data_IF_223017709309
#
_entry.id   IF_223017709309
#
_cell.length_a   1.000
_cell.length_b   1.000
_cell.length_c   1.000
_cell.angle_alpha   90.00
_cell.angle_beta   90.00
_cell.angle_gamma   90.00
#
_symmetry.space_group_name_H-M   'P 1'
#
loop_
_entity.id
_entity.type
_entity.pdbx_description
1 polymer ?
#
# COMPACT_ATOMS: atom_id res chain seq x y z
N UNK A 1 -10.70 -12.25 6.58
CA UNK A 1 -10.62 -13.32 4.70
C UNK A 1 -9.41 -13.03 4.84
N UNK A 2 -8.25 -13.90 4.29
CA UNK A 2 -7.12 -13.67 3.72
C UNK A 2 -7.47 -13.75 1.97
N UNK A 3 -7.48 -12.45 1.39
CA UNK A 3 -7.71 -11.94 -0.07
C UNK A 3 -6.17 -12.65 -0.83
N UNK A 4 -5.31 -13.01 -0.27
CA UNK A 4 -3.59 -13.24 -1.26
C UNK A 4 -4.11 -13.96 -2.25
N UNK A 5 -4.59 -15.12 -2.19
CA UNK A 5 -4.67 -16.01 -3.73
C UNK A 5 -6.34 -15.95 -4.51
N UNK A 6 -7.15 -14.97 -3.76
CA UNK A 6 -7.94 -14.58 -4.23
C UNK A 6 -7.86 -14.20 -5.91
N UNK A 7 -8.63 -14.15 -6.94
CA UNK A 7 -8.30 -13.61 -8.26
C UNK A 7 -8.45 -12.43 -8.25
N UNK A 8 -7.66 -11.66 -9.45
CA UNK A 8 -7.19 -10.06 -9.78
C UNK A 8 -8.67 -10.10 -10.18
N UNK A 9 -9.48 -10.77 -11.00
CA UNK A 9 -10.78 -10.04 -11.76
C UNK A 9 -11.86 -10.12 -10.18
N UNK A 10 -12.16 -11.17 -9.30
CA UNK A 10 -12.47 -11.48 -8.38
C UNK A 10 -12.67 -9.76 -7.46
N UNK A 11 -11.52 -9.52 -7.04
CA UNK A 11 -10.89 -8.76 -6.13
C UNK A 11 -11.51 -7.25 -6.74
N UNK A 12 -11.26 -7.45 -8.45
CA UNK A 12 -11.39 -5.93 -9.12
C UNK A 12 -12.80 -6.16 -9.31
N UNK A 13 -13.93 -7.07 -9.47
CA UNK A 13 -15.11 -6.69 -9.21
C UNK A 13 -15.74 -6.78 -8.03
N UNK A 14 -15.20 -6.91 -6.55
CA UNK A 14 -15.36 -6.18 -5.06
C UNK A 14 -14.91 -5.00 -4.95
N UNK A 15 -13.97 -4.20 -5.73
CA UNK A 15 -13.37 -2.85 -5.58
C UNK A 15 -14.36 -1.88 -6.10
N UNK A 16 -14.65 -2.73 -7.76
CA UNK A 16 -15.89 -2.05 -8.76
C UNK A 16 -16.72 -1.74 -7.95
N UNK A 17 -17.67 -2.33 -7.64
CA UNK A 17 -18.94 -2.16 -6.22
C UNK A 17 -18.67 -0.88 -5.41
N UNK A 18 -17.51 -0.63 -5.05
CA UNK A 18 -17.41 0.41 -3.85
C UNK A 18 -16.76 1.55 -4.77
N UNK A 19 -16.45 1.88 -5.80
CA UNK A 19 -15.84 2.89 -6.30
C UNK A 19 -16.85 4.09 -6.28
N UNK A 20 -16.38 5.45 -6.23
CA UNK A 20 -17.14 6.45 -6.29
C UNK A 20 -18.02 6.93 -7.12
N UNK A 21 -18.98 7.48 -6.86
CA UNK A 21 -20.26 7.82 -8.45
C UNK A 21 -19.65 9.11 -9.36
N UNK A 22 -18.79 9.64 -8.17
CA UNK A 22 -17.71 10.72 -9.05
C UNK A 22 -16.21 9.68 -9.38
N UNK A 23 -15.65 10.39 -10.73
CA UNK A 23 -14.35 9.45 -10.44
C UNK A 23 -13.78 8.45 -10.69
N UNK A 24 -14.80 7.51 -10.63
CA UNK A 24 -15.13 6.06 -10.87
C UNK A 24 -13.74 6.28 -12.53
N UNK A 25 -14.41 6.43 -13.50
CA UNK A 25 -13.73 6.03 -14.51
C UNK A 25 -12.12 6.64 -14.62
N UNK A 26 -11.56 7.27 -13.38
CA UNK A 26 -10.39 7.18 -12.90
C UNK A 26 -9.34 5.86 -11.81
N UNK A 27 -10.46 5.51 -11.59
CA UNK A 27 -9.98 4.43 -10.65
C UNK A 27 -10.11 3.25 -11.88
N UNK A 28 -10.89 3.15 -12.58
CA UNK A 28 -10.52 2.01 -13.55
C UNK A 28 -9.41 2.46 -14.56
N UNK A 29 -9.42 3.60 -14.71
CA UNK A 29 -8.06 3.83 -16.13
C UNK A 29 -6.72 3.43 -15.14
N UNK A 30 -6.56 3.72 -13.69
CA UNK A 30 -5.84 3.31 -13.09
C UNK A 30 -5.02 2.35 -12.41
N UNK A 31 -6.76 1.16 -12.43
CA UNK A 31 -6.82 -0.35 -12.53
C UNK A 31 -5.86 -1.08 -13.72
N UNK A 32 -6.57 -0.67 -14.78
CA UNK A 32 -5.99 -0.98 -16.39
C UNK A 32 -4.77 -0.42 -16.31
N UNK A 33 -4.32 0.29 -16.44
CA UNK A 33 -2.41 0.72 -16.11
C UNK A 33 -2.20 0.01 -15.27
N UNK A 34 -2.18 -0.28 -13.95
CA UNK A 34 -1.49 -0.79 -13.04
C UNK A 34 -1.33 -2.43 -13.20
N UNK A 35 -2.45 -2.85 -13.92
CA UNK A 35 -2.88 -4.52 -14.37
C UNK A 35 -1.55 -4.75 -15.45
N UNK A 36 -1.73 -3.69 -16.04
CA UNK A 36 -0.58 -3.82 -17.42
C UNK A 36 0.73 -3.50 -17.17
N UNK A 37 1.06 -2.60 -16.16
CA UNK A 37 2.63 -2.31 -15.61
C UNK A 37 3.23 -3.68 -15.34
N UNK A 38 2.30 -4.18 -14.17
CA UNK A 38 2.55 -5.19 -13.19
C UNK A 38 2.70 -7.05 -14.49
N UNK A 39 1.96 -6.65 -15.25
CA UNK A 39 2.20 -7.57 -16.41
C UNK A 39 2.77 -8.75 -16.01
N UNK A 40 3.05 -10.01 -16.08
CA UNK A 40 4.02 -10.90 -15.58
C UNK A 40 4.49 -11.01 -14.04
N UNK A 41 4.74 -9.86 -13.67
CA UNK A 41 5.59 -9.99 -12.33
C UNK A 41 4.49 -10.44 -11.13
N UNK A 42 5.04 -11.03 -10.07
CA UNK A 42 4.50 -12.16 -9.38
C UNK A 42 5.16 -12.09 -7.83
N UNK A 43 4.32 -12.04 -6.59
CA UNK A 43 4.75 -11.71 -5.46
C UNK A 43 5.35 -12.54 -4.92
N UNK A 44 6.12 -12.47 -3.90
CA UNK A 44 6.97 -13.94 -3.47
C UNK A 44 6.35 -14.95 -2.97
N UNK A 45 4.64 -15.06 -2.51
CA UNK A 45 3.88 -15.69 -2.52
C UNK A 45 3.30 -16.61 -3.54
N UNK A 46 3.64 -16.43 -4.75
CA UNK A 46 3.71 -16.44 -6.20
C UNK A 46 2.45 -15.94 -7.02
N UNK A 47 1.61 -15.41 -6.39
CA UNK A 47 0.72 -14.19 -7.18
C UNK A 47 0.66 -13.66 -7.85
N UNK A 48 -0.22 -12.98 -8.81
CA UNK A 48 0.25 -12.08 -9.93
C UNK A 48 0.40 -10.97 -9.15
N UNK A 49 1.16 -10.09 -9.38
CA UNK A 49 1.83 -8.85 -8.65
C UNK A 49 0.29 -8.09 -8.23
N UNK A 50 -0.26 -7.60 -9.64
CA UNK A 50 -2.15 -6.71 -9.40
C UNK A 50 -2.55 -7.39 -7.95
N UNK A 51 -2.39 -8.57 -7.64
CA UNK A 51 -3.71 -8.65 -6.66
C UNK A 51 -3.20 -7.95 -5.45
N UNK A 52 -1.89 -7.42 -4.95
CA UNK A 52 -1.21 -6.89 -3.79
C UNK A 52 -2.15 -5.07 -4.01
N UNK A 53 -1.85 -4.24 -5.10
CA UNK A 53 -2.48 -2.96 -4.96
C UNK A 53 -4.17 -2.98 -5.00
N UNK A 54 -4.45 -4.51 -5.88
CA UNK A 54 -6.18 -4.42 -5.22
C UNK A 54 -6.55 -4.41 -3.92
N UNK A 55 -5.79 -5.54 -3.51
CA UNK A 55 -5.91 -5.56 -1.81
C UNK A 55 -5.87 -4.59 -0.62
N UNK A 56 -4.46 -3.50 -1.29
CA UNK A 56 -4.14 -1.97 -1.16
C UNK A 56 -5.64 -1.43 -1.28
N UNK A 57 -6.32 -1.00 -2.20
CA UNK A 57 -7.40 -0.28 -2.41
C UNK A 57 -8.22 -0.47 -1.52
N UNK A 58 -8.58 -1.98 -1.57
CA UNK A 58 -10.12 -2.51 -1.21
C UNK A 58 -10.06 -2.27 0.51
N UNK A 59 -8.56 -2.38 0.88
CA UNK A 59 -8.98 -2.15 2.74
C UNK A 59 -9.09 -0.51 2.75
N UNK A 60 -8.83 0.17 1.69
CA UNK A 60 -9.32 1.86 1.38
C UNK A 60 -10.96 1.87 1.49
N UNK A 61 -11.49 1.34 0.63
CA UNK A 61 -12.71 1.44 0.53
C UNK A 61 -13.79 0.80 1.05
N UNK A 62 -13.26 -0.05 2.02
CA UNK A 62 -14.08 -0.80 2.91
C UNK A 62 -13.94 -0.12 4.28
N UNK A 63 -13.43 0.98 4.69
CA UNK A 63 -12.81 1.64 6.08
C UNK A 63 -14.40 2.18 5.42
N UNK A 64 -15.23 1.93 7.30
CA UNK A 64 -16.60 2.58 7.54
C UNK A 64 -16.99 4.15 7.65
N UNK A 65 -15.69 4.73 7.73
CA UNK A 65 -15.91 6.70 8.15
C UNK A 65 -14.68 7.04 6.91
N UNK A 66 -14.32 6.55 6.19
CA UNK A 66 -13.24 6.96 4.95
C UNK A 66 -14.33 6.69 3.76
N UNK A 67 -14.99 7.67 3.21
CA UNK A 67 -15.95 7.83 1.70
C UNK A 67 -14.33 7.28 1.02
N UNK A 68 -14.74 6.50 -0.01
CA UNK A 68 -14.28 6.15 -1.05
C UNK A 68 -13.41 7.15 -2.03
N UNK A 69 -12.46 8.09 -2.12
CA UNK A 69 -12.35 8.84 -3.25
C UNK A 69 -11.86 8.61 -3.87
N UNK A 70 -12.02 8.97 -5.35
CA UNK A 70 -11.10 7.93 -6.69
C UNK A 70 -9.95 8.37 -6.50
N UNK A 71 -9.40 9.64 -6.10
CA UNK A 71 -7.89 10.18 -6.50
C UNK A 71 -7.24 9.16 -5.29
N UNK A 72 -8.15 8.93 -4.24
CA UNK A 72 -7.48 7.84 -2.69
C UNK A 72 -7.14 6.34 -3.68
N UNK A 73 -8.01 5.91 -4.35
CA UNK A 73 -8.47 4.72 -4.89
C UNK A 73 -7.24 4.64 -6.01
N UNK A 74 -7.33 5.55 -7.00
CA UNK A 74 -6.14 5.73 -8.30
C UNK A 74 -4.83 5.58 -7.61
N UNK A 75 -4.37 6.22 -6.46
CA UNK A 75 -3.21 6.29 -6.08
C UNK A 75 -2.56 4.89 -5.34
N UNK A 76 -3.71 4.42 -4.68
CA UNK A 76 -3.75 2.98 -3.97
C UNK A 76 -3.08 2.09 -5.19
N UNK A 77 -3.93 2.07 -6.06
CA UNK A 77 -3.58 1.15 -7.22
C UNK A 77 -2.26 1.20 -8.22
N UNK A 78 -1.99 2.36 -7.64
CA UNK A 78 -0.87 2.81 -8.66
C UNK A 78 0.40 3.13 -8.01
N UNK A 79 0.70 2.56 -6.36
CA UNK A 79 1.44 3.26 -5.36
C UNK A 79 3.18 2.48 -6.00
N UNK A 80 3.37 1.50 -6.63
CA UNK A 80 4.12 0.84 -6.69
C UNK A 80 4.63 0.54 -8.34
N UNK A 81 4.00 1.67 -9.13
CA UNK A 81 4.49 1.15 -10.31
C UNK A 81 5.42 2.49 -10.93
N UNK A 82 5.90 3.37 -10.06
CA UNK A 82 6.87 3.84 -10.31
C UNK A 82 8.32 3.37 -9.83
N UNK A 83 8.59 2.24 -8.67
CA UNK A 83 9.22 1.29 -7.97
C UNK A 83 9.27 0.77 -8.76
N UNK A 84 8.24 -0.58 -9.18
CA UNK A 84 8.01 -2.20 -9.06
C UNK A 84 8.25 -1.51 -10.90
N UNK A 85 7.76 -0.84 -11.60
CA UNK A 85 7.29 -0.94 -13.39
C UNK A 85 7.95 -0.16 -14.18
N UNK A 86 9.00 1.14 -13.43
CA UNK A 86 9.52 2.20 -14.03
C UNK A 86 8.38 3.50 -14.80
N UNK A 87 7.72 3.84 -13.96
CA UNK A 87 6.88 4.79 -14.42
C UNK A 87 7.16 5.65 -14.25
N UNK A 88 6.96 6.92 -14.91
CA UNK A 88 7.33 8.18 -14.01
C UNK A 88 6.15 9.09 -13.85
N UNK A 89 6.59 10.19 -12.75
CA UNK A 89 5.68 10.90 -12.15
C UNK A 89 4.95 11.47 -13.04
N UNK A 90 6.48 12.12 -14.23
CA UNK A 90 5.35 12.88 -14.91
C UNK A 90 3.99 12.14 -16.28
N UNK A 91 4.15 10.50 -16.19
CA UNK A 91 3.18 10.27 -17.03
C UNK A 91 1.90 9.70 -15.98
N UNK A 92 2.30 9.43 -14.92
CA UNK A 92 1.19 9.50 -13.71
C UNK A 92 0.42 11.00 -14.39
N UNK A 93 1.09 12.16 -13.89
CA UNK A 93 0.62 13.72 -13.90
C UNK A 93 -0.42 13.41 -14.85
N UNK A 94 0.53 13.10 -16.19
CA UNK A 94 -0.52 13.56 -17.67
C UNK A 94 -1.69 12.97 -17.50
N UNK A 95 -2.03 11.82 -16.94
CA UNK A 95 -3.27 10.43 -17.09
C UNK A 95 -4.30 10.78 -15.68
N UNK A 96 -3.46 10.71 -14.81
CA UNK A 96 -4.68 11.08 -13.64
C UNK A 96 -4.82 12.59 -12.78
N UNK A 97 -3.36 13.35 -13.48
CA UNK A 97 -3.15 14.53 -12.43
C UNK A 97 -2.44 14.65 -10.89
N UNK A 98 -1.70 15.67 -11.15
CA UNK A 98 -0.67 16.31 -10.55
C UNK A 98 -0.48 15.30 -9.08
N UNK A 99 -1.76 15.39 -8.58
CA UNK A 99 -1.84 15.39 -7.17
C UNK A 99 -1.82 13.63 -6.85
N UNK A 100 -2.37 12.75 -7.34
CA UNK A 100 -2.03 11.09 -7.77
C UNK A 100 -0.79 10.91 -7.62
N UNK A 101 -0.26 11.83 -9.07
CA UNK A 101 0.99 10.78 -9.46
C UNK A 101 2.19 11.78 -7.62
N UNK A 102 1.79 12.72 -7.57
CA UNK A 102 2.76 13.23 -6.29
C UNK A 102 2.59 12.38 -5.19
N UNK A 103 1.48 11.90 -4.61
CA UNK A 103 1.24 10.64 -4.00
C UNK A 103 1.78 9.41 -3.99
N UNK A 104 1.38 9.35 -4.92
CA UNK A 104 2.48 7.84 -5.92
C UNK A 104 4.06 7.87 -5.74
N UNK A 105 4.64 9.27 -6.25
CA UNK A 105 6.01 9.21 -6.16
C UNK A 105 6.38 9.43 -4.32
N UNK A 106 5.59 9.97 -3.46
CA UNK A 106 5.91 9.98 -2.64
C UNK A 106 6.18 8.58 -1.68
N UNK A 107 5.27 8.03 -2.01
CA UNK A 107 5.38 6.29 -1.80
C UNK A 107 6.26 5.52 -2.27
N UNK A 108 6.58 5.29 -3.68
CA UNK A 108 7.65 4.90 -3.87
C UNK A 108 9.29 5.00 -3.55
N UNK A 109 10.35 4.11 -3.40
CA UNK A 109 11.27 4.22 -3.00
C UNK A 109 12.57 3.70 -4.36
N UNK A 110 13.31 4.77 -4.52
CA UNK A 110 14.44 4.28 -5.85
C UNK A 110 15.23 3.00 -4.97
N UNK A 111 15.79 2.37 -6.54
CA UNK A 111 16.65 1.19 -5.95
C UNK A 111 17.54 1.29 -4.83
N UNK A 112 17.84 0.25 -4.32
CA UNK A 112 18.60 0.08 -2.78
C UNK A 112 19.69 0.36 -2.94
N UNK A 113 20.35 0.32 -4.28
CA UNK A 113 21.62 0.50 -4.49
C UNK A 113 22.28 1.78 -4.36
N UNK A 114 21.24 2.76 -4.98
CA UNK A 114 21.17 4.27 -5.06
C UNK A 114 21.00 4.98 -3.69
N UNK A 115 20.34 4.07 -2.54
CA UNK A 115 20.15 4.89 -1.35
C UNK A 115 21.01 4.86 -0.54
N UNK A 116 21.54 6.66 -0.05
CA UNK A 116 22.45 6.62 0.82
C UNK A 116 22.09 5.98 2.50
N UNK A 117 23.11 6.27 3.17
CA UNK A 117 22.74 5.61 4.61
C UNK A 117 21.98 6.05 5.12
N UNK A 118 21.20 7.14 5.09
CA UNK A 118 20.18 7.80 5.74
C UNK A 118 19.00 8.12 5.36
N UNK A 119 18.81 7.49 3.97
CA UNK A 119 17.73 7.52 3.34
C UNK A 119 15.96 7.06 3.68
N UNK A 120 16.19 5.86 4.36
CA UNK A 120 15.15 5.12 5.29
C UNK A 120 14.49 5.94 5.92
N UNK A 121 15.30 6.64 7.14
CA UNK A 121 15.00 7.62 8.13
C UNK A 121 14.50 9.13 7.32
N UNK A 122 14.74 9.60 6.57
CA UNK A 122 14.61 10.54 5.43
C UNK A 122 12.83 10.31 4.83
N UNK A 123 12.55 9.13 4.12
CA UNK A 123 11.83 8.88 3.40
C UNK A 123 10.38 8.21 4.13
N UNK A 124 10.76 8.06 5.74
CA UNK A 124 9.46 8.19 6.68
C UNK A 124 9.38 9.09 7.41
N UNK A 125 10.42 10.23 7.55
CA UNK A 125 9.61 11.66 8.13
C UNK A 125 9.02 11.89 6.85
N UNK A 126 9.30 11.89 5.04
CA UNK A 126 8.75 12.53 4.17
C UNK A 126 7.27 11.87 4.72
N UNK A 127 7.17 10.64 4.59
CA UNK A 127 5.91 9.99 4.64
C UNK A 127 4.96 10.46 6.11
N UNK A 128 5.66 10.45 7.19
CA UNK A 128 5.15 11.50 8.41
C UNK A 128 5.12 12.68 7.69
N UNK A 129 5.24 13.14 7.23
CA UNK A 129 4.74 14.86 6.60
C UNK A 129 3.82 14.90 5.29
N UNK A 130 3.46 13.76 4.84
CA UNK A 130 2.83 13.50 3.52
C UNK A 130 1.31 13.87 3.54
N UNK A 131 0.50 14.29 2.67
CA UNK A 131 -1.11 14.79 2.94
C UNK A 131 -1.33 13.33 3.23
N UNK A 132 -2.95 13.64 4.03
CA UNK A 132 -3.75 12.55 4.60
C UNK A 132 -3.83 11.28 3.74
N UNK A 133 -4.27 11.72 2.14
CA UNK A 133 -4.35 10.21 1.53
C UNK A 133 -3.20 9.33 1.60
N UNK A 134 -2.14 10.47 1.17
CA UNK A 134 -0.80 9.33 0.76
C UNK A 134 -0.35 8.51 2.05
N UNK A 135 -0.57 9.17 3.47
CA UNK A 135 -0.17 8.21 4.41
C UNK A 135 -1.45 7.10 4.57
N UNK A 136 -2.48 7.44 4.34
CA UNK A 136 -3.46 5.96 4.18
C UNK A 136 -3.22 5.18 3.33
N UNK A 137 -2.28 5.19 2.06
CA UNK A 137 -2.32 4.23 1.02
C UNK A 137 -0.55 3.68 1.64
N UNK A 138 0.12 4.90 2.76
CA UNK A 138 1.36 3.12 3.11
C UNK A 138 1.20 2.95 4.33
N UNK A 139 -0.30 2.64 4.69
CA UNK A 139 -0.32 2.41 6.28
C UNK A 139 -1.48 0.86 5.50
N UNK A 140 -1.94 0.97 4.21
CA UNK A 140 -2.85 -0.33 3.77
C UNK A 140 -2.37 -0.54 2.48
N UNK A 141 -0.85 -0.59 2.18
CA UNK A 141 0.37 -1.40 1.69
C UNK A 141 1.23 -1.94 3.02
N UNK A 142 1.35 -1.53 4.17
CA UNK A 142 1.90 -1.89 5.37
C UNK A 142 1.09 -3.36 5.56
N UNK A 143 -0.13 -2.93 5.92
CA UNK A 143 -0.97 -3.99 6.22
C UNK A 143 -1.20 -5.16 5.70
N UNK A 144 -1.52 -4.90 4.24
CA UNK A 144 -1.22 -5.87 3.20
C UNK A 144 -0.11 -6.75 3.51
N UNK A 145 1.48 -6.21 3.04
CA UNK A 145 2.40 -6.39 3.46
C UNK A 145 2.54 -7.17 4.84
N UNK A 146 2.08 -6.91 5.63
CA UNK A 146 2.20 -8.15 7.17
C UNK A 146 1.46 -9.29 6.98
N UNK A 147 0.41 -9.23 6.33
CA UNK A 147 -0.45 -10.54 6.25
C UNK A 147 0.00 -11.24 5.23
N UNK A 148 0.86 -11.01 4.30
CA UNK A 148 1.74 -11.97 3.40
C UNK A 148 2.87 -12.31 3.96
N UNK A 149 3.25 -11.40 5.23
CA UNK A 149 4.50 -11.66 5.73
C UNK A 149 5.10 -13.04 5.83
N UNK A 150 4.34 -13.91 6.53
CA UNK A 150 4.68 -15.45 6.65
C UNK A 150 5.27 -15.90 6.06
N UNK A 151 5.06 -15.81 4.38
CA UNK A 151 5.91 -16.66 3.10
C UNK A 151 7.46 -15.98 2.90
N UNK A 152 7.85 -14.86 3.61
CA UNK A 152 9.08 -14.74 3.90
C UNK A 152 9.97 -15.29 4.89
N UNK A 153 11.44 -15.21 4.15
CA UNK A 153 12.44 -15.83 4.75
C UNK A 153 12.62 -15.08 6.44
N UNK A 154 12.54 -16.10 7.82
CA UNK A 154 12.56 -15.59 8.61
C UNK A 154 13.33 -14.64 9.51
N UNK A 155 14.26 -13.85 8.63
CA UNK A 155 14.90 -12.53 9.30
C UNK A 155 14.25 -11.26 8.36
N UNK A 156 13.83 -11.89 7.53
CA UNK A 156 13.12 -10.80 6.82
C UNK A 156 12.05 -9.94 7.11
N UNK A 157 11.10 -11.54 8.01
CA UNK A 157 9.73 -10.91 9.07
C UNK A 157 9.91 -10.41 10.02
N UNK A 158 11.46 -11.01 10.78
CA UNK A 158 11.61 -10.21 12.25
C UNK A 158 11.82 -8.71 11.71
N UNK A 159 13.15 -8.23 10.80
CA UNK A 159 13.31 -6.77 10.20
C UNK A 159 12.41 -6.03 9.63
N UNK A 160 10.69 -6.60 9.18
CA UNK A 160 10.21 -5.93 8.76
C UNK A 160 9.18 -5.84 9.55
N UNK A 161 8.79 -6.72 10.78
CA UNK A 161 8.16 -6.43 11.80
C UNK A 161 8.61 -5.13 12.85
N UNK A 162 10.18 -5.16 12.59
CA UNK A 162 11.04 -4.07 13.63
C UNK A 162 10.63 -2.67 13.01
N UNK A 163 10.69 -2.63 11.81
CA UNK A 163 10.54 -1.68 11.29
C UNK A 163 9.04 -0.82 11.04
N UNK A 164 7.93 -1.65 11.11
CA UNK A 164 6.92 -1.63 11.30
C UNK A 164 6.75 -0.59 12.67
N UNK A 165 7.20 -1.51 13.52
CA UNK A 165 7.10 -0.90 14.96
C UNK A 165 7.69 0.44 15.04
N UNK A 166 8.77 0.63 14.71
CA UNK A 166 9.79 1.86 14.83
C UNK A 166 9.58 2.77 14.21
N UNK A 167 8.90 2.75 12.51
CA UNK A 167 8.48 3.68 11.70
C UNK A 167 7.09 4.01 11.11
N UNK A 168 6.75 2.83 11.13
CA UNK A 168 5.38 2.83 10.57
C UNK A 168 4.14 3.49 12.07
N UNK A 169 4.20 2.43 12.98
CA UNK A 169 2.85 3.00 13.83
C UNK A 169 3.30 4.27 14.73
N UNK A 170 4.42 5.37 14.61
CA UNK A 170 4.18 6.77 15.09
C UNK A 170 3.33 7.36 14.24
N UNK A 171 3.09 6.99 12.58
CA UNK A 171 2.49 7.62 11.40
C UNK A 171 1.19 7.29 11.76
N UNK A 172 0.83 6.20 11.90
CA UNK A 172 -0.45 5.11 12.18
C UNK A 172 -0.99 5.59 13.16
N UNK A 173 -0.19 5.91 14.42
CA UNK A 173 -1.11 6.83 15.52
C UNK A 173 -1.31 8.11 15.12
N UNK A 174 -0.83 8.86 14.78
CA UNK A 174 -1.34 9.88 14.08
C UNK A 174 -1.89 9.94 12.43
N UNK A 175 -2.37 9.41 12.11
CA UNK A 175 -3.16 9.03 11.01
C UNK A 175 -4.43 8.66 11.02
N UNK A 176 -4.79 7.06 11.44
CA UNK A 176 -5.85 6.16 11.66
C UNK A 176 -5.72 5.53 13.14
N UNK A 177 -5.99 5.71 14.40
CA UNK A 177 -6.08 4.54 15.17
C UNK A 177 -5.99 3.75 15.33
N UNK A 178 -7.45 2.82 14.40
CA UNK A 178 -8.12 1.45 14.53
C UNK A 178 -6.35 0.50 13.42
N UNK A 179 -6.23 1.41 12.77
CA UNK A 179 -4.65 1.21 11.71
C UNK A 179 -3.70 0.56 12.30
N UNK A 180 -3.59 1.70 13.31
CA UNK A 180 -2.39 1.44 14.33
C UNK A 180 -2.66 0.59 15.27
N UNK A 181 -3.85 0.02 15.99
CA UNK A 181 -3.79 -1.14 16.40
C UNK A 181 -4.10 -1.97 16.03
N UNK A 182 -4.05 -2.25 14.33
CA UNK A 182 -4.14 -3.81 13.79
C UNK A 182 -2.83 -3.95 13.50
N UNK A 183 -1.64 -2.61 13.16
CA UNK A 183 -0.58 -2.75 12.79
C UNK A 183 0.00 -3.41 13.79
N UNK A 184 0.07 -3.06 15.03
CA UNK A 184 0.43 -3.20 16.41
C UNK A 184 0.19 -4.55 16.82
N UNK A 185 -0.99 -4.96 16.67
CA UNK A 185 -1.16 -6.66 16.30
C UNK A 185 -0.52 -7.70 15.69
N UNK A 186 -0.58 -7.17 14.16
CA UNK A 186 -0.10 -8.03 13.18
C UNK A 186 1.79 -7.82 12.89
N UNK A 187 2.54 -6.76 13.94
CA UNK A 187 4.03 -6.08 14.25
C UNK A 187 4.32 -7.35 15.18
N UNK A 188 3.42 -7.74 15.95
CA UNK A 188 4.19 -8.33 17.49
C UNK A 188 4.83 -9.77 16.58
N UNK A 189 6.12 -10.48 17.47
CA UNK A 189 6.69 -11.30 17.03
C UNK A 189 5.54 -12.64 17.61
N UNK A 190 4.97 -14.07 17.12
CA UNK A 190 4.63 -14.57 17.14
C UNK A 190 4.79 -15.06 18.61
N UNK A 191 5.98 -14.80 19.32
CA UNK A 191 6.34 -15.40 20.33
C UNK A 191 6.37 -14.21 22.15
N UNK A 192 5.91 -13.41 21.37
CA UNK A 192 5.49 -12.13 22.43
C UNK A 192 4.10 -12.73 22.91
N UNK A 193 3.81 -13.02 24.44
CA UNK A 193 2.88 -12.98 25.16
C UNK A 193 2.10 -12.28 24.98
N UNK A 194 0.52 -12.31 24.55
CA UNK A 194 -0.22 -11.07 24.66
C UNK A 194 -0.06 -10.48 25.97
N UNK A 195 -0.20 -9.42 26.50
CA UNK A 195 -0.27 -8.54 27.61
C UNK A 195 -1.93 -8.87 28.16
N UNK A 196 -2.07 -9.75 28.24
CA UNK A 196 -3.63 -10.13 28.45
C UNK A 196 -3.70 -8.60 29.95
N UNK A 197 -4.95 -8.03 29.64
CA UNK A 197 -5.45 -7.00 30.23
C UNK A 197 -6.53 -7.98 31.06
#
# INVERSE_FOLDING_TARGET
MNDLFTSPDILWQRLETRLPAEGGNLVRAAYALARAAHAGQTRFEGTPYIVHPLRVALLLAGQPDLEPEARLLAAALLHDVIEDCGLTRDELAARFGAEVADWVQILSKPAKSTRPPDWEERYFQMIAAAPYPARLVKLADRLDNLVGLIFWEPAQQAGYRAETRARILPIAVATDPRWAAELERLSRNAEEPGVAE
#
